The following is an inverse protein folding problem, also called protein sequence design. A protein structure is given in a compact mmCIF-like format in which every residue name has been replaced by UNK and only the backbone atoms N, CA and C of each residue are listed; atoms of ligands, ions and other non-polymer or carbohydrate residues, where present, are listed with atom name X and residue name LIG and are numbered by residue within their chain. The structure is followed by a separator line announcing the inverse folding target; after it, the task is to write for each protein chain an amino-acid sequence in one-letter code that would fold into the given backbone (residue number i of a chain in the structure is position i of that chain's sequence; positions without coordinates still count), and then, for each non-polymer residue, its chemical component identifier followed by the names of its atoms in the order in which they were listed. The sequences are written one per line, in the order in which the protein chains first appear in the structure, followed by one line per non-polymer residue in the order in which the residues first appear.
data_IF_241587248473
#
_entry.id   IF_241587248473
#
_cell.length_a   1.000
_cell.length_b   1.000
_cell.length_c   1.000
_cell.angle_alpha   90.00
_cell.angle_beta   90.00
_cell.angle_gamma   90.00
#
_symmetry.space_group_name_H-M   'P 1'
#
loop_
_entity.id
_entity.type
_entity.pdbx_description
1 polymer ?
#
# COMPACT_ATOMS: atom_id res chain seq x y z
N UNK A 1 21.15 -17.64 54.19
CA UNK A 1 22.12 -16.81 53.55
C UNK A 1 21.62 -16.58 51.98
N UNK A 2 20.17 -16.30 51.46
CA UNK A 2 19.68 -15.81 50.01
C UNK A 2 20.81 -14.69 49.69
N UNK A 3 21.77 -14.01 49.08
CA UNK A 3 22.20 -13.17 48.41
C UNK A 3 21.35 -12.45 47.72
N UNK A 4 20.29 -11.25 47.67
CA UNK A 4 19.44 -10.64 46.26
C UNK A 4 20.68 -10.40 45.74
N UNK A 5 20.68 -11.22 44.34
CA UNK A 5 21.66 -10.46 43.36
C UNK A 5 21.19 -9.50 43.51
N UNK A 6 21.46 -8.05 43.06
CA UNK A 6 21.35 -7.12 42.73
C UNK A 6 20.94 -6.69 41.14
N UNK A 7 20.06 -7.02 40.52
CA UNK A 7 20.12 -6.99 38.95
C UNK A 7 20.65 -6.00 38.29
N UNK A 8 21.77 -6.74 37.97
CA UNK A 8 22.80 -5.55 36.94
C UNK A 8 21.58 -4.91 36.18
N UNK A 9 21.83 -3.34 35.60
CA UNK A 9 21.29 -2.44 34.76
C UNK A 9 20.91 -3.05 33.41
N UNK A 10 19.60 -3.28 33.21
CA UNK A 10 19.46 -3.79 31.64
C UNK A 10 20.44 -3.14 30.68
N UNK A 11 21.48 -3.45 30.56
CA UNK A 11 22.52 -2.95 29.29
C UNK A 11 21.38 -2.59 27.64
N UNK A 12 20.30 -2.70 27.63
CA UNK A 12 19.33 -2.39 26.43
C UNK A 12 18.47 -1.67 26.75
N UNK A 13 18.50 -1.76 28.19
CA UNK A 13 17.24 -0.68 28.12
C UNK A 13 16.68 0.63 27.62
N UNK A 14 17.70 1.18 26.82
CA UNK A 14 17.37 2.28 26.48
C UNK A 14 17.13 2.07 24.58
N UNK A 15 17.52 0.85 24.39
CA UNK A 15 17.32 0.00 23.29
C UNK A 15 15.82 -0.29 22.87
N UNK A 16 15.45 -0.99 23.68
CA UNK A 16 14.64 -1.47 24.43
C UNK A 16 13.19 -0.46 24.26
N UNK A 17 13.26 0.68 25.33
CA UNK A 17 12.33 1.66 25.06
C UNK A 17 12.23 2.38 23.20
N UNK A 18 13.59 2.25 22.76
CA UNK A 18 13.39 3.00 21.37
C UNK A 18 12.67 2.10 20.30
N UNK A 19 12.71 0.33 20.58
CA UNK A 19 11.90 -0.19 19.75
C UNK A 19 11.01 -0.31 20.11
N UNK A 20 10.60 0.06 21.52
CA UNK A 20 9.07 0.14 21.96
C UNK A 20 7.93 0.94 20.84
N UNK A 21 8.85 2.05 21.60
CA UNK A 21 8.61 3.44 20.59
C UNK A 21 8.53 3.66 19.18
N UNK A 22 9.22 2.91 18.86
CA UNK A 22 8.83 2.64 17.38
C UNK A 22 7.52 1.95 16.75
N UNK A 23 7.43 1.02 17.35
CA UNK A 23 6.56 -0.28 17.14
C UNK A 23 4.97 0.29 17.51
N UNK A 24 4.90 0.93 18.94
CA UNK A 24 3.65 1.52 19.10
C UNK A 24 3.20 3.30 18.48
N UNK A 25 4.40 3.96 18.17
CA UNK A 25 3.82 4.92 17.15
C UNK A 25 3.06 4.46 15.46
N UNK A 26 3.61 3.21 15.37
CA UNK A 26 3.27 3.01 13.86
C UNK A 26 2.04 1.18 14.34
N UNK A 27 1.49 1.84 14.85
CA UNK A 27 0.41 1.02 15.01
C UNK A 27 0.57 -0.52 14.91
N UNK A 28 1.39 -1.02 15.59
CA UNK A 28 1.93 -2.45 15.98
C UNK A 28 2.18 -2.91 14.35
N UNK A 29 2.20 -2.33 13.48
CA UNK A 29 2.28 -2.40 11.67
C UNK A 29 3.73 -3.05 11.36
N UNK A 30 4.50 -2.85 12.13
CA UNK A 30 6.27 -2.66 11.80
C UNK A 30 6.77 -4.06 12.35
N UNK A 31 7.34 -4.62 11.50
CA UNK A 31 7.96 -5.85 11.81
C UNK A 31 9.35 -5.62 12.20
N UNK A 32 10.41 -6.25 12.64
CA UNK A 32 11.74 -5.97 13.54
C UNK A 32 12.85 -5.42 11.97
N UNK A 33 12.18 -5.31 10.87
CA UNK A 33 13.08 -5.02 10.08
C UNK A 33 13.08 -3.52 9.32
N UNK A 34 11.64 -3.19 9.61
CA UNK A 34 11.15 -1.80 9.84
C UNK A 34 11.07 -0.74 10.85
N UNK A 35 11.57 -1.52 11.72
CA UNK A 35 11.77 -1.22 13.43
C UNK A 35 13.59 -0.74 13.40
N UNK A 36 14.38 -2.06 12.62
CA UNK A 36 15.67 -1.92 12.13
C UNK A 36 15.78 -0.45 11.62
N UNK A 37 15.11 0.05 10.20
CA UNK A 37 15.37 1.17 9.46
C UNK A 37 14.78 2.48 10.77
N UNK A 38 14.03 2.16 11.27
CA UNK A 38 13.20 3.44 11.78
C UNK A 38 14.31 3.73 13.03
N UNK A 39 15.18 2.72 13.53
CA UNK A 39 16.28 3.47 14.81
C UNK A 39 17.18 3.56 13.82
N UNK A 40 17.33 3.67 12.55
CA UNK A 40 18.71 3.81 11.84
C UNK A 40 18.43 5.58 11.43
N UNK A 41 16.89 5.47 11.04
CA UNK A 41 16.84 6.81 11.26
C UNK A 41 16.83 7.68 11.97
N UNK A 42 16.50 7.54 13.24
CA UNK A 42 16.99 8.29 14.56
C UNK A 42 18.40 8.10 14.96
N UNK A 43 19.64 7.42 13.82
CA UNK A 43 21.03 7.08 14.51
C UNK A 43 21.28 6.16 15.11
N UNK A 44 20.01 5.12 15.39
CA UNK A 44 21.07 3.69 16.35
C UNK A 44 21.93 2.84 15.44
N UNK A 45 23.35 2.53 15.73
CA UNK A 45 23.87 1.65 15.33
C UNK A 45 23.76 0.12 15.87
N UNK A 46 22.70 -0.33 15.40
CA UNK A 46 22.11 -1.48 15.70
C UNK A 46 22.20 -2.52 14.79
N UNK A 47 22.09 -3.94 14.76
CA UNK A 47 22.24 -5.14 14.24
C UNK A 47 20.49 -5.65 14.17
N UNK A 48 20.21 -5.99 13.31
CA UNK A 48 19.17 -6.58 12.56
C UNK A 48 18.42 -7.97 13.73
N UNK A 49 19.81 -9.13 14.22
CA UNK A 49 19.40 -9.92 15.00
C UNK A 49 19.41 -9.63 16.47
N UNK A 50 20.07 -8.49 16.97
CA UNK A 50 19.26 -7.89 17.78
C UNK A 50 18.28 -7.24 18.22
N UNK A 51 17.89 -5.96 17.52
CA UNK A 51 16.18 -5.93 17.06
C UNK A 51 15.39 -7.00 17.26
N UNK A 52 15.51 -7.86 16.32
CA UNK A 52 14.14 -9.37 16.34
C UNK A 52 14.25 -10.01 17.88
N UNK A 53 15.82 -10.43 18.23
CA UNK A 53 15.66 -10.81 19.86
C UNK A 53 15.07 -9.90 20.90
N UNK A 54 15.25 -8.85 21.26
CA UNK A 54 14.38 -7.92 21.76
C UNK A 54 13.04 -7.94 21.72
N UNK A 55 12.57 -7.42 20.10
CA UNK A 55 11.57 -7.40 19.72
C UNK A 55 10.86 -8.70 20.57
N UNK A 56 11.30 -10.15 20.49
CA UNK A 56 10.89 -11.39 20.95
C UNK A 56 10.68 -11.63 21.84
N UNK A 57 11.95 -10.92 22.77
CA UNK A 57 11.95 -10.87 24.44
C UNK A 57 10.57 -9.98 24.89
N UNK A 58 10.63 -9.10 24.37
CA UNK A 58 9.22 -8.39 25.11
C UNK A 58 7.74 -8.77 24.19
N UNK A 59 7.78 -9.47 23.39
CA UNK A 59 6.77 -10.40 23.06
C UNK A 59 6.07 -8.97 21.64
N UNK A 60 7.14 -8.38 21.22
CA UNK A 60 6.11 -7.30 20.41
C UNK A 60 6.05 -8.46 19.03
N UNK A 61 4.88 -8.61 18.24
CA UNK A 61 4.23 -9.14 17.47
C UNK A 61 3.40 -8.25 16.31
N UNK A 62 4.63 -8.01 14.74
CA UNK A 62 3.27 -7.33 14.03
C UNK A 62 2.56 -8.23 13.39
N UNK A 63 1.37 -7.75 12.69
CA UNK A 63 0.32 -7.99 12.36
C UNK A 63 0.63 -8.67 11.13
N UNK A 64 0.79 -10.24 10.59
CA UNK A 64 1.66 -10.99 9.42
C UNK A 64 0.63 -11.13 8.13
N UNK A 65 0.46 -10.89 7.01
CA UNK A 65 0.03 -11.04 6.08
C UNK A 65 -0.71 -12.26 5.96
N UNK A 66 -1.46 -12.99 5.62
CA UNK A 66 -2.01 -14.52 5.25
C UNK A 66 -2.03 -14.47 3.70
N UNK A 67 -1.44 -15.59 3.52
CA UNK A 67 -1.77 -16.57 1.91
C UNK A 67 -3.16 -16.47 1.95
N UNK A 68 -3.68 -15.83 0.82
CA UNK A 68 -4.83 -16.13 0.42
C UNK A 68 -5.07 -16.58 -1.27
N UNK A 69 -5.38 -17.48 -1.71
CA UNK A 69 -5.60 -17.34 -3.66
C UNK A 69 -5.90 -16.55 -3.82
N UNK A 70 -5.65 -15.73 -4.90
CA UNK A 70 -6.03 -15.24 -6.32
C UNK A 70 -6.83 -15.49 -6.84
N UNK A 71 -8.19 -14.50 -7.01
CA UNK A 71 -9.19 -14.88 -7.95
C UNK A 71 -9.19 -13.94 -8.99
N UNK A 72 -9.24 -14.42 -10.30
CA UNK A 72 -9.17 -13.52 -11.47
C UNK A 72 -10.78 -12.97 -11.87
N UNK A 73 -10.99 -12.25 -12.39
CA UNK A 73 -12.22 -11.21 -12.67
C UNK A 73 -12.43 -12.32 -14.06
N UNK A 74 -13.49 -12.92 -13.72
CA UNK A 74 -14.35 -13.62 -15.23
C UNK A 74 -15.61 -12.74 -16.06
N UNK A 75 -15.52 -11.57 -16.19
CA UNK A 75 -15.88 -10.71 -16.76
C UNK A 75 -16.25 -11.43 -18.80
N UNK A 76 -17.27 -10.51 -19.27
CA UNK A 76 -17.23 -10.33 -20.60
C UNK A 76 -16.51 -8.98 -21.14
N UNK A 77 -15.50 -9.85 -21.63
CA UNK A 77 -14.10 -8.88 -22.49
C UNK A 77 -14.95 -7.98 -23.57
N UNK A 78 -14.79 -6.82 -23.89
CA UNK A 78 -15.01 -5.84 -25.03
C UNK A 78 -14.12 -4.82 -25.33
N UNK A 79 -13.20 -4.57 -24.60
CA UNK A 79 -11.53 -3.94 -25.40
C UNK A 79 -10.49 -4.83 -24.08
N UNK A 80 -9.19 -4.90 -24.83
CA UNK A 80 -8.20 -5.20 -24.02
C UNK A 80 -7.09 -4.41 -24.43
N UNK A 81 -6.62 -3.84 -24.24
CA UNK A 81 -5.36 -2.40 -24.42
C UNK A 81 -3.93 -3.38 -24.25
N UNK A 82 -2.84 -3.54 -24.68
CA UNK A 82 -1.78 -4.13 -24.70
C UNK A 82 -0.86 -4.10 -23.67
N UNK A 83 -0.47 -5.18 -23.38
CA UNK A 83 0.63 -5.15 -22.01
C UNK A 83 1.82 -4.10 -22.43
N UNK A 84 1.79 -3.05 -22.42
CA UNK A 84 2.70 -2.01 -23.15
C UNK A 84 3.94 -1.96 -21.36
N UNK A 85 3.73 -2.19 -20.12
CA UNK A 85 4.30 -1.87 -18.46
C UNK A 85 5.52 -3.39 -19.22
N UNK A 86 5.18 -4.72 -19.59
CA UNK A 86 5.72 -5.66 -19.78
C UNK A 86 6.50 -5.72 -18.71
N UNK A 87 6.09 -5.50 -17.04
CA UNK A 87 6.49 -5.63 -15.82
C UNK A 87 7.77 -4.88 -15.89
N UNK A 88 7.85 -3.55 -16.36
CA UNK A 88 8.86 -2.63 -15.87
C UNK A 88 8.05 -1.62 -14.82
N UNK A 89 8.40 -2.58 -13.93
CA UNK A 89 8.05 -1.91 -11.88
C UNK A 89 8.80 -0.60 -11.83
N UNK A 90 9.64 -0.25 -12.43
CA UNK A 90 10.31 0.65 -11.95
C UNK A 90 10.64 1.54 -13.04
N UNK A 91 10.19 3.30 -13.51
CA UNK A 91 10.04 4.19 -13.94
C UNK A 91 11.44 4.66 -13.11
N UNK A 92 12.21 5.62 -14.03
CA UNK A 92 12.45 6.45 -13.71
C UNK A 92 12.61 7.67 -13.06
N UNK A 93 11.52 8.50 -12.76
CA UNK A 93 11.09 9.36 -13.03
C UNK A 93 9.37 9.37 -12.75
N UNK A 94 8.68 10.35 -11.64
CA UNK A 94 7.77 10.70 -10.81
C UNK A 94 6.52 10.95 -12.24
N UNK A 95 5.31 10.67 -11.77
CA UNK A 95 4.32 11.26 -12.87
C UNK A 95 4.80 10.73 -13.82
N UNK A 96 5.03 9.53 -14.25
CA UNK A 96 5.25 8.83 -15.65
C UNK A 96 4.67 7.29 -16.10
N UNK A 97 4.37 6.91 -14.69
CA UNK A 97 3.94 5.44 -15.09
C UNK A 97 3.07 5.19 -13.38
N UNK A 98 1.45 4.90 -13.22
CA UNK A 98 0.78 4.67 -12.43
C UNK A 98 0.33 3.29 -12.81
N UNK A 99 -0.51 2.49 -11.48
CA UNK A 99 -1.16 1.33 -11.76
C UNK A 99 -2.04 1.76 -10.46
N UNK A 100 -3.78 1.15 -11.47
CA UNK A 100 -4.83 1.52 -10.33
C UNK A 100 -5.19 -0.17 -10.34
N UNK A 101 -5.69 -0.44 -9.53
CA UNK A 101 -6.69 -1.87 -9.10
C UNK A 101 -8.14 -1.10 -8.29
N UNK A 102 -8.85 -2.43 -8.21
CA UNK A 102 -10.13 -2.29 -7.16
C UNK A 102 -10.39 -3.41 -6.16
N UNK A 103 -10.05 -2.74 -5.03
CA UNK A 103 -10.27 -4.11 -3.75
C UNK A 103 -11.33 -3.57 -3.51
N UNK A 104 -12.24 -5.02 -3.02
CA UNK A 104 -13.82 -5.13 -1.96
C UNK A 104 -13.22 -5.11 -0.41
N UNK A 105 -14.18 -4.61 0.46
CA UNK A 105 -14.23 -4.69 1.59
C UNK A 105 -15.60 -4.96 1.98
N UNK A 106 -16.08 -5.47 3.16
CA UNK A 106 -17.12 -5.66 3.63
C UNK A 106 -17.42 -5.17 5.11
N UNK A 107 -18.39 -3.90 4.83
CA UNK A 107 -18.23 -2.78 5.95
C UNK A 107 -19.85 -2.81 6.65
N UNK A 108 -19.74 -2.69 8.42
CA UNK A 108 -21.53 -2.79 8.31
C UNK A 108 -22.27 -3.61 7.24
N UNK A 109 -21.95 -4.56 7.53
CA UNK A 109 -22.75 -5.88 6.20
C UNK A 109 -22.73 -5.65 4.88
N UNK A 110 -22.16 -4.35 4.48
CA UNK A 110 -22.51 -3.74 2.93
C UNK A 110 -21.49 -3.96 2.41
N UNK A 111 -20.80 -4.17 1.20
CA UNK A 111 -19.57 -4.20 0.24
C UNK A 111 -19.11 -2.41 -0.75
N UNK A 112 -18.01 -2.60 0.09
CA UNK A 112 -17.08 -1.03 -0.42
C UNK A 112 -16.22 -1.68 -1.00
N UNK A 113 -15.99 -1.00 -1.92
CA UNK A 113 -15.02 -0.69 -3.09
C UNK A 113 -13.67 0.28 -2.88
N UNK A 114 -12.52 0.12 -3.05
CA UNK A 114 -11.50 1.15 -2.99
C UNK A 114 -10.65 1.04 -4.09
N UNK A 115 -10.73 2.46 -4.76
CA UNK A 115 -9.48 2.58 -6.29
C UNK A 115 -8.64 3.60 -5.83
N UNK A 116 -7.16 2.80 -5.56
CA UNK A 116 -6.08 3.81 -5.69
C UNK A 116 -5.54 3.88 -6.85
N UNK A 117 -4.85 4.95 -7.04
CA UNK A 117 -3.83 5.44 -8.24
C UNK A 117 -2.42 5.64 -7.61
N UNK A 118 -1.53 4.78 -7.99
CA UNK A 118 -0.17 4.75 -7.38
C UNK A 118 0.89 5.03 -8.15
N UNK A 119 1.39 5.81 -8.26
CA UNK A 119 3.06 6.19 -8.56
C UNK A 119 4.02 4.93 -8.61
N UNK A 120 4.12 4.28 -9.77
CA UNK A 120 5.25 3.24 -9.91
C UNK A 120 6.61 4.05 -9.39
N UNK A 121 7.12 4.75 -9.35
CA UNK A 121 8.30 5.59 -9.46
C UNK A 121 8.62 5.33 -7.33
N UNK A 122 7.66 5.99 -7.02
CA UNK A 122 8.22 6.29 -5.22
C UNK A 122 6.81 5.40 -4.65
N UNK A 123 6.12 4.57 -5.45
CA UNK A 123 5.07 4.21 -4.49
C UNK A 123 4.08 4.61 -3.69
N UNK A 124 3.84 6.01 -4.20
CA UNK A 124 2.63 6.81 -3.02
C UNK A 124 1.56 6.51 -3.82
N UNK A 125 0.37 6.60 -3.25
CA UNK A 125 -0.77 6.67 -3.59
C UNK A 125 -1.13 8.33 -3.42
N UNK A 126 -1.51 8.97 -5.09
CA UNK A 126 -1.35 10.18 -5.70
C UNK A 126 -3.04 10.60 -5.41
N UNK A 127 -3.89 9.14 -6.01
CA UNK A 127 -5.19 9.94 -5.45
C UNK A 127 -6.08 8.41 -5.14
N UNK A 128 -7.31 8.62 -4.49
CA UNK A 128 -8.23 7.35 -4.16
C UNK A 128 -9.58 7.79 -4.15
N UNK A 129 -10.38 6.76 -4.67
CA UNK A 129 -12.12 6.84 -4.51
C UNK A 129 -12.57 5.91 -3.40
N UNK A 130 -13.35 5.82 -2.93
CA UNK A 130 -14.31 4.99 -1.86
C UNK A 130 -15.75 5.27 -2.28
N UNK A 131 -16.46 4.01 -2.78
CA UNK A 131 -17.42 4.03 -3.44
C UNK A 131 -18.19 2.63 -2.85
N UNK A 132 -19.89 1.96 -2.85
CA UNK A 132 -20.37 1.59 -2.50
C UNK A 132 -20.69 0.00 -3.58
N UNK A 133 -20.28 0.97 -4.99
CA UNK A 133 -20.22 0.33 -6.02
C UNK A 133 -19.45 0.02 -7.02
N UNK A 134 -18.45 -0.57 -7.79
CA UNK A 134 -17.07 -0.80 -8.44
C UNK A 134 -17.79 -0.02 -10.29
N UNK A 135 -18.37 0.56 -10.23
CA UNK A 135 -18.91 1.83 -11.12
C UNK A 135 -17.38 2.04 -12.07
N UNK A 136 -17.70 2.32 -13.43
CA UNK A 136 -16.59 3.15 -14.04
C UNK A 136 -16.23 4.27 -13.74
N UNK A 137 -17.76 5.07 -13.28
CA UNK A 137 -17.53 6.50 -12.95
C UNK A 137 -16.73 6.65 -11.38
N UNK A 138 -16.73 5.56 -10.30
CA UNK A 138 -15.68 5.29 -9.45
C UNK A 138 -14.31 5.85 -9.57
N UNK A 139 -13.94 4.27 -10.46
CA UNK A 139 -12.40 4.12 -11.24
C UNK A 139 -11.87 5.55 -12.16
N UNK A 140 -12.97 5.87 -12.79
CA UNK A 140 -12.54 7.48 -13.47
C UNK A 140 -12.62 8.69 -12.41
N UNK A 141 -12.96 8.89 -11.65
CA UNK A 141 -12.93 9.72 -10.40
C UNK A 141 -11.35 9.24 -9.93
N UNK A 142 -10.96 8.58 -9.35
CA UNK A 142 -9.60 8.48 -9.21
C UNK A 142 -8.71 8.37 -9.90
N UNK A 143 -8.84 8.40 -11.23
CA UNK A 143 -7.57 9.16 -12.33
C UNK A 143 -7.82 10.37 -12.34
N UNK A 144 -9.02 10.83 -12.26
CA UNK A 144 -9.02 12.27 -13.07
C UNK A 144 -8.38 12.72 -11.42
N UNK A 145 -8.37 13.06 -10.43
CA UNK A 145 -7.76 13.32 -9.53
C UNK A 145 -6.69 13.21 -9.59
N UNK A 146 -5.84 11.84 -9.93
CA UNK A 146 -4.96 11.41 -9.79
C UNK A 146 -3.90 12.40 -11.09
N UNK A 147 -4.97 12.54 -12.24
CA UNK A 147 -4.46 13.65 -13.02
C UNK A 147 -3.88 14.78 -12.73
N UNK A 148 -5.14 15.17 -12.18
CA UNK A 148 -5.12 16.33 -11.69
C UNK A 148 -4.06 16.99 -10.67
N UNK A 149 -3.71 16.13 -9.90
CA UNK A 149 -2.83 16.50 -8.93
C UNK A 149 -1.33 16.18 -9.17
N UNK A 150 -1.18 15.18 -10.03
CA UNK A 150 0.25 14.96 -10.56
C UNK A 150 0.60 15.69 -11.90
N UNK A 151 -0.52 16.16 -12.52
CA UNK A 151 -0.04 17.39 -13.54
C UNK A 151 0.84 16.27 -14.79
N UNK A 152 0.56 15.22 -15.51
CA UNK A 152 1.77 14.00 -16.08
C UNK A 152 1.73 15.31 -17.52
N UNK A 153 2.79 15.06 -17.52
CA UNK A 153 3.66 14.93 -19.13
C UNK A 153 3.26 14.12 -20.10
N UNK A 154 2.55 14.20 -21.52
CA UNK A 154 2.31 13.74 -22.84
C UNK A 154 3.19 12.55 -22.72
N UNK A 155 2.36 11.33 -22.54
CA UNK A 155 3.22 9.97 -23.09
C UNK A 155 3.09 9.10 -21.59
N UNK A 156 2.45 9.57 -20.66
CA UNK A 156 2.39 8.92 -19.32
C UNK A 156 1.39 7.99 -19.59
N UNK A 157 1.68 6.88 -18.48
CA UNK A 157 0.91 5.33 -18.40
C UNK A 157 0.12 5.13 -17.58
N UNK A 158 -0.36 4.43 -17.55
CA UNK A 158 -1.74 3.48 -16.61
C UNK A 158 -2.22 2.67 -16.91
N UNK A 159 -1.23 1.46 -15.65
CA UNK A 159 -1.75 0.41 -15.75
C UNK A 159 -2.53 -0.17 -15.15
N UNK A 160 -3.31 -1.14 -15.42
CA UNK A 160 -4.43 -1.89 -14.77
C UNK A 160 -4.81 -3.45 -15.50
N UNK A 161 -6.02 -4.25 -14.25
CA UNK A 161 -5.90 -5.17 -14.76
C UNK A 161 -7.14 -5.07 -15.73
N UNK A 162 -7.66 -6.21 -16.29
CA UNK A 162 -8.84 -6.38 -17.21
C UNK A 162 -10.41 -6.28 -16.71
N UNK A 163 -10.83 -5.32 -15.63
CA UNK A 163 -11.59 -5.46 -15.15
C UNK A 163 -12.59 -4.50 -16.20
N UNK A 164 -13.91 -4.76 -16.09
CA UNK A 164 -14.44 -4.24 -17.08
C UNK A 164 -14.72 -2.33 -16.70
N UNK A 165 -14.48 -1.95 -15.78
CA UNK A 165 -14.78 -0.28 -15.38
C UNK A 165 -13.20 0.09 -16.08
N UNK A 166 -12.42 -0.78 -16.89
CA UNK A 166 -10.70 -0.09 -17.33
C UNK A 166 -11.12 -0.02 -19.27
N UNK A 167 -12.33 -1.39 -19.21
CA UNK A 167 -12.29 -1.73 -20.66
C UNK A 167 -13.85 -0.08 -20.99
N UNK A 168 -13.74 0.57 -20.43
CA UNK A 168 -15.20 1.15 -20.77
C UNK A 168 -14.52 2.88 -21.34
N UNK A 169 -15.25 2.66 -22.72
CA UNK A 169 -15.15 3.90 -23.36
C UNK A 169 -14.84 5.17 -22.44
N UNK A 170 -15.62 5.66 -21.62
CA UNK A 170 -15.01 6.93 -21.02
C UNK A 170 -13.68 6.56 -20.43
N UNK A 171 -13.54 5.75 -19.60
CA UNK A 171 -11.93 5.33 -18.87
C UNK A 171 -11.35 5.94 -19.75
N UNK A 172 -11.37 5.18 -21.45
CA UNK A 172 -10.16 5.51 -22.56
C UNK A 172 -9.97 6.71 -22.53
N UNK A 173 -11.72 7.24 -22.98
CA UNK A 173 -11.49 8.95 -23.13
C UNK A 173 -10.69 9.71 -22.03
N UNK A 174 -10.83 9.67 -20.99
CA UNK A 174 -9.92 10.14 -20.26
C UNK A 174 -8.68 10.19 -20.45
N UNK A 175 -7.89 9.38 -20.57
CA UNK A 175 -6.70 8.99 -20.53
C UNK A 175 -6.49 9.66 -21.49
N UNK A 176 -6.55 9.14 -23.25
CA UNK A 176 -6.88 9.95 -24.24
C UNK A 176 -6.58 11.52 -23.87
N UNK A 177 -7.52 12.09 -24.03
CA UNK A 177 -7.65 13.64 -23.32
C UNK A 177 -6.34 14.08 -22.49
N UNK A 178 -6.56 13.11 -21.81
CA UNK A 178 -5.12 13.70 -21.31
C UNK A 178 -3.39 13.33 -22.01
N UNK A 179 -3.48 12.78 -23.27
CA UNK A 179 -2.44 12.36 -23.94
C UNK A 179 -1.89 11.03 -23.27
N UNK A 180 -2.25 9.90 -22.30
CA UNK A 180 -1.90 9.19 -21.74
C UNK A 180 -1.76 7.53 -22.62
N UNK A 181 -0.96 6.87 -22.48
CA UNK A 181 -1.30 5.51 -22.75
C UNK A 181 -1.92 4.55 -21.40
N UNK A 182 -2.88 3.99 -22.30
CA UNK A 182 -3.57 2.78 -21.46
C UNK A 182 -2.77 1.47 -21.36
N UNK A 183 -2.00 0.63 -20.48
CA UNK A 183 -1.92 -0.89 -20.82
C UNK A 183 -2.51 -1.65 -19.38
N UNK A 184 -3.06 -2.68 -20.05
CA UNK A 184 -3.23 -3.51 -19.11
C UNK A 184 -2.88 -4.97 -18.97
N UNK A 185 -2.75 -5.88 -17.57
CA UNK A 185 -2.60 -6.95 -17.44
C UNK A 185 -2.95 -8.29 -18.37
N UNK A 186 -2.15 -8.82 -19.10
CA UNK A 186 -2.35 -10.20 -19.58
C UNK A 186 -3.33 -11.03 -18.59
N UNK A 187 -4.42 -11.79 -19.34
CA UNK A 187 -5.44 -12.39 -19.09
C UNK A 187 -4.97 -13.66 -17.87
N UNK A 188 -5.12 -13.69 -16.35
CA UNK A 188 -4.82 -14.62 -15.87
C UNK A 188 -3.60 -14.41 -15.30
N UNK A 189 -2.61 -13.30 -15.18
CA UNK A 189 -1.76 -13.31 -14.94
C UNK A 189 -1.22 -12.37 -13.97
N UNK A 190 -1.09 -12.74 -12.55
CA UNK A 190 -1.04 -12.15 -11.38
C UNK A 190 -0.10 -11.37 -11.37
N UNK A 191 1.00 -11.46 -11.62
CA UNK A 191 2.52 -11.17 -11.68
C UNK A 191 2.10 -9.64 -12.83
N UNK A 192 1.83 -9.49 -13.42
CA UNK A 192 1.79 -8.20 -14.04
C UNK A 192 0.80 -7.41 -12.68
N UNK A 193 -0.11 -7.57 -12.06
CA UNK A 193 -0.64 -6.42 -11.19
C UNK A 193 0.04 -6.90 -9.83
N UNK A 194 1.06 -7.33 -9.68
CA UNK A 194 1.59 -7.14 -8.62
C UNK A 194 2.06 -6.49 -7.29
N UNK A 195 2.12 -5.44 -7.86
CA UNK A 195 2.45 -4.01 -7.16
C UNK A 195 1.06 -3.82 -6.49
N UNK A 196 0.05 -3.65 -6.70
CA UNK A 196 -1.39 -3.05 -6.25
C UNK A 196 -1.65 -4.07 -5.81
N UNK A 197 -1.87 -5.49 -6.04
CA UNK A 197 -1.74 -7.16 -5.06
C UNK A 197 -0.95 -6.76 -3.75
N UNK A 198 -0.17 -6.45 -3.83
CA UNK A 198 1.14 -6.07 -2.88
C UNK A 198 0.61 -5.01 -1.82
N UNK A 199 -0.16 -4.07 -2.45
CA UNK A 199 -0.56 -2.48 -1.39
C UNK A 199 -1.55 -2.95 -0.56
N UNK A 200 -2.95 -3.66 -1.41
CA UNK A 200 -3.98 -4.41 -1.35
C UNK A 200 -3.60 -5.06 0.19
N UNK A 201 -2.56 -5.99 -0.28
CA UNK A 201 -2.00 -7.55 1.02
C UNK A 201 -1.78 -6.33 2.79
N UNK A 202 -1.00 -5.11 2.53
CA UNK A 202 -0.90 -4.44 3.19
C UNK A 202 -1.47 -3.81 4.09
N UNK A 203 -2.64 -2.85 3.58
CA UNK A 203 -3.58 -2.33 3.86
C UNK A 203 -4.23 -2.72 4.51
N UNK A 204 -5.17 -3.93 3.75
CA UNK A 204 -5.88 -5.30 4.29
C UNK A 204 -5.57 -5.76 5.86
N UNK A 205 -4.16 -6.23 6.24
CA UNK A 205 -3.47 -6.48 6.81
C UNK A 205 -2.98 -5.78 7.90
N UNK A 206 -2.74 -4.10 7.93
CA UNK A 206 -2.39 -3.51 8.68
C UNK A 206 -3.47 -2.30 9.19
N UNK A 207 -4.23 -2.23 8.12
CA UNK A 207 -5.80 -1.62 8.83
C UNK A 207 -7.06 -2.27 8.96
N UNK A 208 -7.34 -3.25 8.17
CA UNK A 208 -8.09 -3.56 7.99
C UNK A 208 -8.82 -4.55 8.78
N UNK A 209 -7.63 -5.95 8.49
CA UNK A 209 -8.64 -7.20 9.37
C UNK A 209 -7.85 -7.05 11.01
N UNK A 210 -9.00 -7.83 11.77
CA UNK A 210 -9.05 -7.22 13.41
C UNK A 210 -9.59 -6.09 13.70
N UNK A 211 -9.91 -5.21 12.57
CA UNK A 211 -10.93 -3.74 13.39
C UNK A 211 -12.30 -4.53 12.77
N UNK A 212 -13.14 -3.66 13.61
CA UNK A 212 -14.62 -3.12 13.19
C UNK A 212 -14.90 -2.03 12.91
N UNK A 213 -15.74 -1.69 11.79
CA UNK A 213 -15.99 -0.95 11.51
C UNK A 213 -17.70 -0.45 11.49
N UNK A 214 -18.24 0.46 11.98
CA UNK A 214 -19.74 0.67 12.61
C UNK A 214 -20.49 1.35 11.12
N UNK A 215 -19.60 2.05 10.71
CA UNK A 215 -20.18 2.75 9.61
C UNK A 215 -18.87 2.89 8.16
N UNK A 216 -19.76 3.11 7.11
CA UNK A 216 -18.88 3.33 5.67
C UNK A 216 -17.93 4.69 6.27
N UNK A 217 -18.68 5.66 6.73
CA UNK A 217 -17.85 6.45 7.17
C UNK A 217 -16.98 6.25 7.74
N UNK A 218 -17.05 6.14 9.05
CA UNK A 218 -15.83 5.43 10.01
C UNK A 218 -14.24 4.56 8.99
N UNK A 219 -15.17 3.65 8.26
CA UNK A 219 -13.95 2.77 7.06
C UNK A 219 -13.63 3.78 6.38
N UNK A 220 -13.96 5.04 5.61
CA UNK A 220 -13.44 6.18 4.70
C UNK A 220 -12.12 6.39 5.62
N UNK A 221 -12.93 7.41 6.48
CA UNK A 221 -11.55 7.87 7.53
C UNK A 221 -10.72 7.20 7.48
N UNK A 222 -10.71 6.30 7.85
CA UNK A 222 -9.93 5.31 8.02
C UNK A 222 -8.94 4.99 7.00
N UNK A 223 -9.20 4.90 5.48
CA UNK A 223 -8.74 4.37 4.17
C UNK A 223 -7.92 5.71 4.34
N UNK A 224 -8.25 6.52 4.35
CA UNK A 224 -7.67 8.41 4.39
C UNK A 224 -6.59 8.69 5.37
N UNK A 225 -6.41 8.35 6.51
CA UNK A 225 -5.66 8.12 7.67
C UNK A 225 -4.20 7.23 7.04
N UNK A 226 -4.84 5.92 6.38
CA UNK A 226 -3.97 4.96 6.01
C UNK A 226 -2.96 5.01 4.75
N UNK A 227 -3.78 6.18 4.09
CA UNK A 227 -2.79 6.60 2.93
C UNK A 227 -1.92 7.73 3.18
N UNK A 228 -2.29 8.26 3.58
CA UNK A 228 -1.79 9.51 4.51
C UNK A 228 -0.24 9.10 5.04
N UNK A 229 -0.52 8.03 6.10
CA UNK A 229 0.32 7.41 6.92
C UNK A 229 1.19 6.36 5.92
N UNK A 230 0.32 6.37 5.16
CA UNK A 230 1.50 4.89 4.21
C UNK A 230 2.49 5.79 3.07
N UNK A 231 1.90 7.21 2.71
CA UNK A 231 2.45 8.17 2.22
C UNK A 231 3.53 8.09 2.81
N UNK A 232 3.18 9.37 3.96
CA UNK A 232 4.39 10.42 4.87
C UNK A 232 5.15 9.27 5.74
N UNK A 233 4.76 8.25 5.85
CA UNK A 233 5.60 7.91 7.32
C UNK A 233 5.84 6.25 7.28
N UNK A 234 4.99 5.89 6.32
CA UNK A 234 5.79 4.26 6.40
C UNK A 234 7.21 4.24 5.75
N UNK A 235 7.61 3.52 6.29
CA UNK A 235 9.31 3.43 6.21
C UNK A 235 9.09 1.66 5.31
N UNK A 236 9.55 2.07 3.52
CA UNK A 236 9.98 0.77 2.60
C UNK A 236 10.90 0.38 2.46
N UNK A 237 11.86 -0.94 2.86
CA UNK A 237 12.65 -1.28 2.55
C UNK A 237 13.37 -1.15 1.35
N UNK A 238 12.23 -0.77 0.25
CA UNK A 238 13.12 -0.79 -1.52
C UNK A 238 13.48 0.80 -1.31
N UNK A 239 12.69 1.50 -0.42
CA UNK A 239 13.64 3.04 -0.94
C UNK A 239 14.05 3.22 0.62
N UNK A 240 15.11 2.12 0.98
CA UNK A 240 16.10 1.63 1.87
C UNK A 240 15.92 2.95 3.16
N UNK A 241 14.32 3.01 3.50
CA UNK A 241 14.17 3.12 4.96
C UNK A 241 13.31 4.25 4.82
N UNK A 242 13.22 5.22 3.70
CA UNK A 242 12.28 6.12 3.21
C UNK A 242 11.04 5.78 3.50
N UNK A 243 10.44 6.73 3.23
CA UNK A 243 8.87 7.01 2.89
C UNK A 243 8.50 6.67 1.36
N UNK A 244 7.59 6.94 1.10
CA UNK A 244 7.36 7.23 -0.75
C UNK A 244 6.96 8.81 -0.52
N UNK A 245 6.82 10.01 0.03
CA UNK A 245 7.36 11.15 -0.18
C UNK A 245 8.55 11.63 0.30
N UNK A 246 9.14 10.94 0.83
CA UNK A 246 10.81 11.19 1.11
C UNK A 246 11.89 10.87 -0.30
#
# INVERSE_FOLDING_TARGET
YHQKRLREPDKHAALKQAIRESFERNKHRYGYRRVLLDLRNQGWVVNHKLVYKLMRAMGLKAKIRQRRPYISYTGTISYIAENTLERNFTPDRLNTVFVSDVTEFKVAGRKVYLSPVMDLFDRSIVAHTVATSPSTAFTSASLAQAIKACAPEPGWMIHTDQGFQYQHSSWRTLISQHQGVQSMSRKGNCYDNAVMENFFGHLKTEMYHGEAFDTVAEFNQAIDEYIRWYNTERIQQRLKGLTPMQ
#
